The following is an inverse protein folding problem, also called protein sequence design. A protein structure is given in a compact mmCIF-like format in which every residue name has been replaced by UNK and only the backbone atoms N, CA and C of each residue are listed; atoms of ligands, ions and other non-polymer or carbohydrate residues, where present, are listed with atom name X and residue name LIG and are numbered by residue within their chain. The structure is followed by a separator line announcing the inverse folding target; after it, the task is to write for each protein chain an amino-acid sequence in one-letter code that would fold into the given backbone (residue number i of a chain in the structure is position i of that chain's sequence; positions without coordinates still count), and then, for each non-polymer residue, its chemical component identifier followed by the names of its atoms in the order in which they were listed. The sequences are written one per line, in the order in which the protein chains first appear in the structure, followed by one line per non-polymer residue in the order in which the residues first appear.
data_IF_808838119657
#
_entry.id   IF_808838119657
#
_cell.length_a   1.000
_cell.length_b   1.000
_cell.length_c   1.000
_cell.angle_alpha   90.00
_cell.angle_beta   90.00
_cell.angle_gamma   90.00
#
_symmetry.space_group_name_H-M   'P 1'
#
loop_
_entity.id
_entity.type
_entity.pdbx_description
1 polymer ?
#
# COMPACT_ATOMS: atom_id res chain seq x y z
N UNK A 1 25.36 5.72 50.86
CA UNK A 1 25.40 5.04 49.24
C UNK A 1 24.33 4.28 49.02
N UNK A 2 23.72 3.43 49.86
CA UNK A 2 22.29 2.55 49.10
C UNK A 2 21.21 3.43 48.61
N UNK A 3 21.08 4.91 49.46
CA UNK A 3 20.15 5.63 49.47
C UNK A 3 19.59 6.49 47.91
N UNK A 4 21.06 6.66 48.00
CA UNK A 4 21.14 7.26 46.63
C UNK A 4 21.28 6.60 45.17
N UNK A 5 21.49 5.26 45.37
CA UNK A 5 21.36 4.33 44.26
C UNK A 5 19.91 3.62 44.22
N UNK A 6 19.00 3.72 45.20
CA UNK A 6 17.95 3.66 45.44
C UNK A 6 16.88 4.82 44.66
N UNK A 7 17.86 5.76 44.93
CA UNK A 7 16.85 7.51 44.01
C UNK A 7 17.16 7.40 42.67
N UNK A 8 18.51 7.22 42.43
CA UNK A 8 19.24 7.20 40.86
C UNK A 8 18.01 5.88 40.15
N UNK A 9 18.01 4.85 40.60
CA UNK A 9 17.26 3.73 39.88
C UNK A 9 16.01 4.44 39.57
N UNK A 10 14.99 5.04 40.92
CA UNK A 10 13.49 5.57 40.58
C UNK A 10 13.71 6.58 39.81
N UNK A 11 14.59 7.49 39.93
CA UNK A 11 14.68 8.56 38.46
C UNK A 11 14.81 8.17 36.73
N UNK A 12 15.99 7.15 36.67
CA UNK A 12 15.91 6.34 35.71
C UNK A 12 14.56 5.31 35.40
N UNK A 13 13.94 4.94 36.52
CA UNK A 13 12.91 4.28 35.93
C UNK A 13 11.67 5.05 35.38
N UNK A 14 11.91 6.15 36.43
CA UNK A 14 10.49 7.00 35.75
C UNK A 14 10.72 7.81 34.61
N UNK A 15 12.21 8.67 34.28
CA UNK A 15 12.11 8.83 33.10
C UNK A 15 12.28 7.79 31.97
N UNK A 16 12.33 6.74 32.24
CA UNK A 16 12.07 5.69 31.29
C UNK A 16 10.63 5.62 30.83
N UNK A 17 9.76 5.19 31.52
CA UNK A 17 8.24 5.61 31.59
C UNK A 17 7.94 6.80 30.84
N UNK A 18 8.37 8.00 31.34
CA UNK A 18 8.03 9.34 30.93
C UNK A 18 8.51 9.39 28.84
N UNK A 19 9.30 8.56 28.80
CA UNK A 19 9.87 8.56 27.37
C UNK A 19 9.13 7.58 26.78
N UNK A 20 8.42 6.62 27.16
CA UNK A 20 7.62 5.27 26.96
C UNK A 20 6.60 6.45 26.00
N UNK A 21 5.96 6.52 27.48
CA UNK A 21 4.11 7.69 26.93
C UNK A 21 4.98 8.14 26.14
N UNK A 22 5.74 9.14 26.22
CA UNK A 22 6.06 10.34 24.81
C UNK A 22 5.79 9.72 23.54
N UNK A 23 6.92 8.77 23.33
CA UNK A 23 6.94 8.02 22.24
C UNK A 23 5.41 7.81 21.74
N UNK A 24 4.69 7.00 22.52
CA UNK A 24 3.42 6.40 22.33
C UNK A 24 2.29 7.55 21.81
N UNK A 25 2.55 8.64 22.71
CA UNK A 25 1.73 9.73 21.84
C UNK A 25 2.02 10.79 20.96
N UNK A 26 3.50 10.67 20.58
CA UNK A 26 3.64 11.64 19.42
C UNK A 26 3.49 10.30 17.88
N UNK A 27 3.34 8.88 18.48
CA UNK A 27 3.04 8.07 17.35
C UNK A 27 1.39 7.79 17.09
N UNK A 28 0.72 8.00 18.00
CA UNK A 28 -0.90 8.00 17.74
C UNK A 28 -1.23 9.88 17.60
N UNK A 29 -0.23 10.40 17.46
CA UNK A 29 -0.65 12.00 16.70
C UNK A 29 -0.11 11.75 15.58
N UNK A 30 1.04 11.45 15.26
CA UNK A 30 1.82 11.53 14.27
C UNK A 30 1.52 10.41 12.78
N UNK A 31 0.65 9.03 13.69
CA UNK A 31 1.23 7.98 12.97
C UNK A 31 2.23 7.39 12.83
N UNK A 32 2.80 6.68 12.55
CA UNK A 32 3.84 5.49 11.91
C UNK A 32 4.52 5.93 10.40
N UNK A 33 5.60 5.82 10.10
CA UNK A 33 6.33 6.15 8.67
C UNK A 33 5.15 5.44 8.11
N UNK A 34 5.56 4.15 8.39
CA UNK A 34 4.06 3.14 7.11
C UNK A 34 2.96 3.52 7.40
N UNK A 35 1.96 3.78 8.03
CA UNK A 35 0.81 4.63 8.38
C UNK A 35 0.30 5.92 7.42
N UNK A 36 1.67 6.52 7.67
CA UNK A 36 1.84 8.12 6.77
C UNK A 36 1.77 7.60 5.45
N UNK A 37 2.79 6.43 5.02
CA UNK A 37 2.80 5.93 3.61
C UNK A 37 1.88 5.52 2.71
N UNK A 38 1.16 4.51 3.43
CA UNK A 38 -0.14 3.81 3.17
C UNK A 38 -0.80 5.21 2.44
N UNK A 39 -1.16 6.10 3.67
CA UNK A 39 -2.23 6.96 3.36
C UNK A 39 -2.12 7.92 2.19
N UNK A 40 -0.28 8.11 1.39
CA UNK A 40 -0.34 8.29 0.48
C UNK A 40 -0.19 7.42 -0.73
N UNK A 41 -0.71 6.27 -0.37
CA UNK A 41 -0.68 5.24 -1.44
C UNK A 41 -2.40 4.95 -1.54
N UNK A 42 -3.19 5.58 -0.87
CA UNK A 42 -4.53 5.46 -0.62
C UNK A 42 -5.38 6.21 -1.88
N UNK A 43 -5.30 7.17 -2.48
CA UNK A 43 -5.77 7.62 -3.50
C UNK A 43 -5.12 7.17 -5.07
N UNK A 44 -4.41 6.67 -4.69
CA UNK A 44 -3.58 5.49 -5.86
C UNK A 44 -4.86 4.68 -6.27
N UNK A 45 -5.17 3.79 -4.96
CA UNK A 45 -6.07 2.78 -4.59
C UNK A 45 -7.40 3.38 -5.51
N UNK A 46 -7.75 4.67 -4.59
CA UNK A 46 -9.30 4.79 -4.78
C UNK A 46 -9.26 5.10 -6.40
N UNK A 47 -8.22 5.55 -7.24
CA UNK A 47 -8.35 6.19 -8.75
C UNK A 47 -8.36 4.81 -9.32
N UNK A 48 -7.73 3.59 -9.15
CA UNK A 48 -8.00 1.88 -9.49
C UNK A 48 -9.05 1.46 -9.63
N UNK A 49 -9.91 1.84 -8.43
CA UNK A 49 -11.75 1.85 -7.60
C UNK A 49 -12.08 2.36 -8.99
N UNK A 50 -12.14 3.98 -9.17
CA UNK A 50 -13.05 4.41 -10.05
C UNK A 50 -13.12 3.63 -11.27
N UNK A 51 -12.10 3.40 -12.21
CA UNK A 51 -12.14 2.83 -12.84
C UNK A 51 -12.49 1.57 -13.43
N UNK A 52 -13.37 0.71 -11.88
CA UNK A 52 -13.78 -0.70 -11.80
C UNK A 52 -15.30 -0.32 -13.09
N UNK A 53 -16.46 0.58 -13.57
CA UNK A 53 -17.24 0.50 -14.00
C UNK A 53 -16.74 0.76 -15.60
N UNK A 54 -15.58 1.46 -16.01
CA UNK A 54 -15.19 1.59 -17.23
C UNK A 54 -14.82 -0.03 -17.82
N UNK A 55 -13.44 -0.90 -17.69
CA UNK A 55 -13.01 -1.67 -17.50
C UNK A 55 -13.87 -3.04 -17.27
N UNK A 56 -14.85 -2.79 -16.12
CA UNK A 56 -16.28 -4.06 -16.19
C UNK A 56 -17.22 -3.97 -17.77
N UNK A 57 -17.93 -2.61 -18.24
CA UNK A 57 -18.39 -2.44 -19.63
C UNK A 57 -17.21 -3.75 -21.01
N UNK A 58 -15.92 -4.01 -20.36
CA UNK A 58 -15.49 -4.02 -21.69
C UNK A 58 -15.58 -5.10 -22.18
N UNK A 59 -15.44 -5.77 -23.51
CA UNK A 59 -15.40 -7.33 -23.93
C UNK A 59 -14.22 -7.93 -23.66
N UNK A 60 -13.76 -8.97 -23.27
CA UNK A 60 -12.60 -9.77 -23.46
C UNK A 60 -11.61 -9.39 -24.08
N UNK A 61 -11.83 -9.55 -25.88
CA UNK A 61 -11.27 -8.79 -26.72
C UNK A 61 -10.60 -7.50 -26.11
N UNK A 62 -11.73 -6.20 -25.90
CA UNK A 62 -10.82 -4.88 -25.48
C UNK A 62 -10.46 -4.50 -24.27
N UNK A 63 -10.34 -5.68 -23.60
CA UNK A 63 -9.42 -6.42 -22.07
C UNK A 63 -8.39 -6.57 -22.33
N UNK A 64 -8.21 -7.10 -23.60
CA UNK A 64 -6.80 -7.66 -23.91
C UNK A 64 -5.94 -6.72 -24.56
N UNK A 65 -6.30 -6.34 -25.63
CA UNK A 65 -6.20 -5.03 -26.10
C UNK A 65 -5.20 -3.97 -25.53
N UNK A 66 -5.84 -3.58 -24.20
CA UNK A 66 -5.23 -2.43 -23.28
C UNK A 66 -4.03 -2.88 -23.07
N UNK A 67 -3.21 -4.41 -23.36
CA UNK A 67 -2.08 -4.86 -23.11
C UNK A 67 -0.88 -3.89 -24.53
N UNK A 68 -1.80 -4.24 -25.67
CA UNK A 68 -0.91 -3.34 -26.66
C UNK A 68 -1.05 -2.16 -26.55
N UNK A 69 -2.52 -1.39 -26.45
CA UNK A 69 -2.06 -0.02 -26.14
C UNK A 69 -1.02 0.52 -24.93
N UNK A 70 -1.20 0.05 -23.86
CA UNK A 70 -0.06 0.35 -22.75
C UNK A 70 1.59 0.06 -23.53
N UNK A 71 1.79 -0.83 -24.02
CA UNK A 71 3.29 -1.19 -24.34
C UNK A 71 3.32 -0.37 -25.68
N UNK A 72 2.54 0.51 -26.22
CA UNK A 72 2.81 1.70 -27.11
C UNK A 72 2.88 2.64 -26.72
N UNK A 73 2.04 2.96 -25.44
CA UNK A 73 2.10 4.38 -24.44
C UNK A 73 3.94 4.04 -24.08
N UNK A 74 4.12 3.13 -23.41
CA UNK A 74 5.61 3.17 -23.18
C UNK A 74 7.00 3.05 -24.03
N UNK A 75 6.45 2.85 -25.18
CA UNK A 75 7.30 2.77 -26.26
C UNK A 75 7.37 4.36 -27.05
N UNK A 76 6.02 5.07 -26.43
CA UNK A 76 6.31 6.46 -26.98
C UNK A 76 6.44 7.00 -25.75
N UNK A 77 7.31 6.90 -24.55
CA UNK A 77 8.14 7.72 -23.81
C UNK A 77 7.24 8.22 -22.09
N UNK A 78 6.14 7.59 -22.28
CA UNK A 78 5.44 7.10 -21.05
C UNK A 78 5.74 6.75 -19.81
N UNK A 79 6.10 6.71 -18.57
CA UNK A 79 6.67 5.54 -17.44
C UNK A 79 6.08 4.54 -17.16
N UNK A 80 6.38 3.71 -16.25
CA UNK A 80 5.16 2.68 -15.76
C UNK A 80 4.35 3.15 -14.72
N UNK A 81 4.72 4.46 -14.37
CA UNK A 81 3.78 5.41 -13.32
C UNK A 81 3.08 5.38 -13.66
N UNK A 82 2.97 6.87 -14.64
CA UNK A 82 2.03 7.28 -15.49
C UNK A 82 0.78 5.87 -15.75
N UNK A 83 1.56 4.80 -16.14
CA UNK A 83 0.70 3.51 -16.90
C UNK A 83 -0.14 2.99 -15.44
N UNK A 84 0.31 3.21 -14.20
CA UNK A 84 -0.23 1.77 -13.15
C UNK A 84 -1.49 2.24 -12.93
N UNK A 85 -2.25 3.19 -12.70
CA UNK A 85 -3.57 3.24 -12.07
C UNK A 85 -4.50 2.07 -13.40
N UNK A 86 -4.25 2.77 -14.52
CA UNK A 86 -5.02 1.76 -15.38
C UNK A 86 -4.57 0.45 -15.60
N UNK A 87 -2.94 -0.38 -15.78
CA UNK A 87 -3.07 -1.27 -15.65
C UNK A 87 -3.32 -2.49 -14.56
N UNK A 88 -3.33 -1.64 -13.34
CA UNK A 88 -4.02 -2.42 -12.31
C UNK A 88 -5.27 -2.42 -12.30
N UNK A 89 -5.92 -1.06 -13.04
CA UNK A 89 -7.31 -1.88 -13.55
C UNK A 89 -7.84 -2.80 -13.81
N UNK A 90 -7.19 -2.93 -15.03
CA UNK A 90 -7.19 -4.26 -16.11
C UNK A 90 -6.81 -5.14 -15.58
N UNK A 91 -5.60 -5.73 -14.75
CA UNK A 91 -4.92 -6.45 -14.01
C UNK A 91 -6.19 -7.12 -13.26
N UNK A 92 -6.52 -5.97 -12.28
CA UNK A 92 -7.87 -6.38 -11.57
C UNK A 92 -9.35 -6.75 -12.54
N UNK A 93 -10.00 -6.51 -13.47
CA UNK A 93 -10.78 -7.06 -13.79
C UNK A 93 -10.71 -7.98 -14.74
N UNK A 94 -9.14 -8.18 -14.75
CA UNK A 94 -8.98 -9.97 -16.04
C UNK A 94 -8.96 -11.04 -14.56
N UNK A 95 -8.31 -10.59 -13.41
CA UNK A 95 -8.83 -11.47 -12.39
C UNK A 95 -9.84 -11.89 -11.98
N UNK A 96 -10.72 -10.52 -11.83
CA UNK A 96 -12.08 -10.98 -11.91
C UNK A 96 -12.86 -12.24 -12.39
N UNK A 97 -12.48 -11.88 -14.06
CA UNK A 97 -12.74 -12.68 -14.72
C UNK A 97 -12.50 -14.30 -14.95
N UNK A 98 -11.22 -14.12 -14.56
CA UNK A 98 -10.31 -15.57 -15.18
C UNK A 98 -10.70 -16.29 -13.67
N UNK A 99 -10.57 -15.75 -12.35
CA UNK A 99 -9.79 -16.63 -11.25
C UNK A 99 -11.23 -16.42 -10.40
N UNK A 100 -12.60 -15.72 -10.80
CA UNK A 100 -13.73 -15.12 -10.02
C UNK A 100 -13.11 -14.08 -9.05
N UNK A 101 -11.98 -13.51 -9.10
CA UNK A 101 -11.25 -12.75 -7.32
C UNK A 101 -11.30 -11.86 -7.74
N UNK A 102 -12.19 -10.76 -7.20
CA UNK A 102 -11.51 -9.03 -7.28
C UNK A 102 -10.54 -9.21 -6.32
N UNK A 103 -9.64 -8.09 -6.90
CA UNK A 103 -8.65 -7.85 -5.89
C UNK A 103 -8.87 -7.33 -4.87
N UNK A 104 -8.82 -7.07 -3.64
CA UNK A 104 -8.83 -6.39 -2.83
C UNK A 104 -8.03 -5.01 -2.23
N UNK A 105 -8.57 -4.00 -1.64
CA UNK A 105 -7.82 -2.62 -1.83
C UNK A 105 -6.38 -2.99 -1.05
N UNK A 106 -6.09 -3.75 -0.09
CA UNK A 106 -5.32 -4.28 0.57
C UNK A 106 -3.77 -5.25 -1.20
N UNK A 107 -4.72 -5.18 -1.07
CA UNK A 107 -3.61 -6.36 -2.75
C UNK A 107 -3.09 -4.93 -3.09
N UNK A 108 -4.06 -4.51 -4.10
CA UNK A 108 -3.73 -3.35 -4.48
C UNK A 108 -2.84 -2.27 -4.30
N UNK A 109 -3.02 -2.11 -2.83
CA UNK A 109 -1.58 -1.56 -1.75
C UNK A 109 -0.31 -2.14 -1.90
N UNK A 110 -0.14 -3.62 -1.39
CA UNK A 110 0.88 -4.49 -2.10
C UNK A 110 1.54 -4.34 -2.93
N UNK A 111 0.70 -4.48 -3.87
CA UNK A 111 0.88 -4.49 -5.49
C UNK A 111 2.14 -3.18 -6.36
N UNK A 112 1.18 -1.76 -5.20
CA UNK A 112 1.86 -0.63 -5.73
C UNK A 112 3.05 -0.77 -4.99
N UNK A 113 3.31 -1.22 -3.83
CA UNK A 113 4.64 -1.11 -2.69
C UNK A 113 5.87 -2.14 -3.67
N UNK A 114 5.33 -3.00 -4.46
CA UNK A 114 6.17 -3.74 -5.08
C UNK A 114 7.08 -3.30 -5.92
N UNK A 115 6.26 -2.95 -6.95
CA UNK A 115 6.26 -1.34 -8.05
C UNK A 115 7.18 -0.79 -7.78
N UNK A 116 7.36 -0.11 -6.43
CA UNK A 116 7.69 1.07 -5.72
C UNK A 116 8.94 0.06 -6.00
N UNK A 117 9.55 -1.30 -5.66
CA UNK A 117 10.86 -1.67 -5.87
C UNK A 117 11.08 -1.62 -4.02
N UNK A 118 9.86 -1.96 -3.22
CA UNK A 118 9.79 -2.36 -2.01
C UNK A 118 9.34 -3.01 -1.58
N UNK A 119 9.60 -4.01 0.23
CA UNK A 119 8.84 -5.14 0.34
C UNK A 119 7.51 -5.12 1.28
N UNK A 120 6.24 -5.54 0.81
CA UNK A 120 4.74 -5.34 0.81
C UNK A 120 4.93 -6.77 2.23
N UNK A 121 4.59 -6.28 3.05
CA UNK A 121 4.18 -7.16 4.25
C UNK A 121 2.88 -6.96 4.14
N UNK A 122 2.56 -8.83 3.99
CA UNK A 122 0.85 -9.08 4.44
C UNK A 122 0.97 -9.95 4.52
N UNK A 123 -0.01 -10.36 5.67
CA UNK A 123 -0.57 -11.67 6.56
C UNK A 123 -0.83 -12.60 5.25
N UNK A 124 -0.59 -14.09 5.99
CA UNK A 124 -0.98 -15.40 5.22
C UNK A 124 -2.50 -15.09 4.84
N UNK A 125 -3.14 -16.01 3.69
CA UNK A 125 -4.63 -15.37 3.64
C UNK A 125 -5.11 -13.99 2.83
N UNK A 126 -4.23 -13.47 2.95
CA UNK A 126 -4.54 -11.83 2.43
C UNK A 126 -4.33 -11.83 0.66
N UNK A 127 -3.66 -13.39 0.07
CA UNK A 127 -3.77 -13.37 -1.45
C UNK A 127 -2.34 -12.81 -1.67
N UNK A 128 -1.88 -12.89 -1.35
CA UNK A 128 0.02 -12.82 -1.44
C UNK A 128 0.52 -12.91 -3.09
N UNK A 129 -0.27 -14.40 -3.93
CA UNK A 129 0.05 -14.72 -4.67
C UNK A 129 -0.76 -14.19 -5.94
#
# INVERSE_FOLDING_TARGET
MELLEKVWIKLSETGAVISRVLEKTILSVFGSANARYLKKIQPIVQAINALEPKYQQMTDTELKEQTFKFRRRLAAGETLDDLLIEAFAVCREAARRVLGMRHFDVQLMGGIVLHQGKIAEMATGEGKT
#
